data_IF_165502156180
#
_entry.id   IF_165502156180
#
_cell.length_a   1.000
_cell.length_b   1.000
_cell.length_c   1.000
_cell.angle_alpha   90.00
_cell.angle_beta   90.00
_cell.angle_gamma   90.00
#
_symmetry.space_group_name_H-M   'P 1'
#
loop_
_entity.id
_entity.type
_entity.pdbx_description
1 polymer ?
#
# COMPACT_ATOMS: atom_id res chain seq x y z
N UNK A 1 15.62 36.73 -36.64
CA UNK A 1 15.39 35.55 -35.93
C UNK A 1 14.31 34.99 -34.66
N UNK A 2 13.41 34.58 -34.83
CA UNK A 2 12.69 33.88 -33.75
C UNK A 2 11.59 34.26 -33.92
N UNK A 3 11.20 32.44 -34.33
CA UNK A 3 9.39 32.08 -35.07
C UNK A 3 9.14 31.04 -34.44
N UNK A 4 10.00 29.88 -33.39
CA UNK A 4 9.69 28.85 -33.23
C UNK A 4 9.56 28.87 -31.31
N UNK A 5 9.27 30.22 -30.37
CA UNK A 5 9.11 29.82 -29.40
C UNK A 5 7.78 28.81 -28.75
N UNK A 6 6.84 29.23 -30.16
CA UNK A 6 5.25 28.88 -29.40
C UNK A 6 5.43 27.22 -29.88
N UNK A 7 5.69 26.95 -30.49
CA UNK A 7 6.35 25.33 -31.45
C UNK A 7 6.61 24.29 -29.87
N UNK A 8 7.37 25.22 -29.31
CA UNK A 8 8.50 24.49 -27.84
C UNK A 8 7.72 24.78 -26.55
N UNK A 9 6.94 25.12 -26.74
CA UNK A 9 5.88 25.38 -25.51
C UNK A 9 4.91 24.63 -25.34
N UNK A 10 4.47 24.45 -26.85
CA UNK A 10 3.16 23.14 -26.91
C UNK A 10 4.02 21.85 -26.98
N UNK A 11 5.30 21.47 -27.60
CA UNK A 11 5.87 20.24 -26.93
C UNK A 11 5.76 19.91 -25.81
N UNK A 12 6.20 20.88 -24.79
CA UNK A 12 6.19 20.73 -23.62
C UNK A 12 5.16 20.38 -22.71
N UNK A 13 4.10 21.05 -23.34
CA UNK A 13 2.86 20.61 -22.90
C UNK A 13 2.01 19.21 -23.05
N UNK A 14 2.44 18.50 -23.76
CA UNK A 14 2.47 17.47 -24.25
C UNK A 14 2.83 16.25 -23.41
N UNK A 15 4.49 16.35 -23.01
CA UNK A 15 5.38 16.09 -21.85
C UNK A 15 5.00 16.00 -20.76
N UNK A 16 3.62 16.62 -20.26
CA UNK A 16 3.27 16.75 -18.81
C UNK A 16 1.69 15.75 -18.90
N UNK A 17 2.06 15.01 -19.29
CA UNK A 17 1.32 14.25 -19.29
C UNK A 17 1.43 12.96 -17.81
N UNK A 18 -0.27 12.99 -17.56
CA UNK A 18 -1.17 12.53 -15.79
C UNK A 18 -0.09 12.08 -14.82
N UNK A 19 0.80 12.76 -14.41
CA UNK A 19 1.59 12.34 -12.74
C UNK A 19 0.21 12.67 -11.95
N UNK A 20 -0.78 11.53 -12.27
CA UNK A 20 -1.58 11.32 -11.09
C UNK A 20 -1.15 9.84 -10.40
N UNK A 21 -0.15 10.51 -9.62
CA UNK A 21 0.02 9.43 -8.46
C UNK A 21 -0.74 9.63 -7.11
N UNK A 22 -1.71 8.45 -7.75
CA UNK A 22 -2.38 8.08 -6.41
C UNK A 22 -1.64 7.94 -5.33
N UNK A 23 -1.92 8.65 -3.83
CA UNK A 23 -1.32 8.34 -3.01
C UNK A 23 -1.59 7.00 -2.47
N UNK A 24 -0.60 6.20 -2.42
CA UNK A 24 -0.36 4.71 -2.13
C UNK A 24 -0.83 4.46 -0.44
N UNK A 25 -2.07 3.97 0.03
CA UNK A 25 -2.20 3.77 1.34
C UNK A 25 -1.34 2.67 1.79
N UNK A 26 -1.11 2.37 2.80
CA UNK A 26 0.09 1.67 3.53
C UNK A 26 -0.78 0.98 3.79
N UNK A 27 -2.60 0.75 3.71
CA UNK A 27 -3.36 -0.24 4.01
C UNK A 27 -4.24 -0.71 2.50
N UNK A 28 -3.36 -0.23 1.85
CA UNK A 28 -4.13 -0.91 0.22
C UNK A 28 -3.49 -2.79 -0.26
N UNK A 29 -4.62 -3.14 -0.14
CA UNK A 29 -4.26 -4.88 -0.89
C UNK A 29 -4.33 -5.64 0.40
N UNK A 30 -4.39 -5.30 1.27
CA UNK A 30 -4.27 -6.54 2.79
C UNK A 30 -5.68 -5.82 3.88
N UNK A 31 -6.06 -6.87 5.22
CA UNK A 31 -7.12 -6.83 6.00
C UNK A 31 -6.45 -7.68 7.09
N UNK A 32 -6.97 -7.39 8.23
CA UNK A 32 -6.59 -7.54 9.42
C UNK A 32 -7.19 -9.16 9.41
N UNK A 33 -6.15 -9.83 10.27
CA UNK A 33 -6.15 -11.25 9.94
C UNK A 33 -6.95 -11.41 11.15
N UNK A 34 -8.35 -12.17 11.20
CA UNK A 34 -9.07 -12.57 12.35
C UNK A 34 -9.40 -14.39 12.38
N UNK A 35 -8.16 -15.26 12.65
CA UNK A 35 -8.16 -16.13 12.60
C UNK A 35 -9.74 -16.85 13.49
N UNK A 36 -10.22 -17.75 12.98
CA UNK A 36 -11.17 -18.29 14.37
C UNK A 36 -10.43 -19.17 15.88
N UNK A 37 -11.06 -19.17 16.84
CA UNK A 37 -10.59 -19.90 17.51
C UNK A 37 -9.76 -21.11 17.54
N UNK A 38 -10.30 -22.20 16.81
CA UNK A 38 -9.87 -23.27 16.60
C UNK A 38 -8.48 -23.19 15.78
N UNK A 39 -8.50 -22.47 14.79
CA UNK A 39 -7.33 -22.13 13.56
C UNK A 39 -6.32 -21.32 14.62
N UNK A 40 -6.50 -20.35 15.38
CA UNK A 40 -5.68 -20.31 16.44
C UNK A 40 -5.01 -20.83 17.81
N UNK A 41 -6.03 -21.59 17.93
CA UNK A 41 -5.60 -22.64 18.85
C UNK A 41 -4.55 -23.61 18.31
N UNK A 42 -4.51 -23.66 16.54
CA UNK A 42 -3.87 -25.02 16.11
C UNK A 42 -2.51 -24.12 15.63
N UNK A 43 -2.34 -22.91 14.87
CA UNK A 43 -1.08 -22.24 15.48
C UNK A 43 -1.03 -21.53 15.90
N UNK A 44 -0.76 -21.59 16.94
CA UNK A 44 -0.46 -21.42 18.20
C UNK A 44 0.72 -22.51 18.85
N UNK A 45 -0.26 -23.83 18.72
CA UNK A 45 0.74 -25.39 18.96
C UNK A 45 1.62 -25.65 17.97
N UNK A 46 1.09 -25.38 16.83
CA UNK A 46 1.98 -26.38 15.85
C UNK A 46 3.18 -25.12 14.95
N UNK A 47 2.79 -23.99 15.05
CA UNK A 47 3.92 -22.83 14.32
C UNK A 47 4.22 -21.44 14.88
N UNK A 48 4.49 -21.61 15.91
CA UNK A 48 4.51 -20.44 16.80
C UNK A 48 5.33 -19.25 15.83
N UNK A 49 6.32 -19.75 14.76
CA UNK A 49 6.48 -18.36 13.81
C UNK A 49 5.93 -17.45 13.14
N UNK A 50 4.45 -18.39 12.79
CA UNK A 50 3.17 -17.99 11.90
C UNK A 50 2.80 -17.37 12.42
N UNK A 51 2.27 -17.73 13.61
CA UNK A 51 1.73 -16.61 15.05
C UNK A 51 2.44 -15.37 15.34
N UNK A 52 3.46 -15.38 15.29
CA UNK A 52 4.11 -14.19 15.62
C UNK A 52 4.31 -13.07 14.31
N UNK A 53 3.93 -13.58 13.30
CA UNK A 53 3.78 -12.86 11.91
C UNK A 53 2.56 -12.66 11.51
N UNK A 54 1.13 -12.90 12.16
CA UNK A 54 0.01 -12.52 12.40
C UNK A 54 0.28 -11.25 13.18
N UNK A 55 0.50 -11.91 14.51
CA UNK A 55 0.51 -10.15 15.33
C UNK A 55 1.62 -9.02 14.93
N UNK A 56 2.21 -9.69 14.46
CA UNK A 56 2.93 -8.51 13.39
C UNK A 56 2.51 -7.57 12.16
N UNK A 57 1.95 -8.40 11.75
CA UNK A 57 0.99 -8.12 10.55
C UNK A 57 -0.14 -6.79 11.06
N UNK A 58 -1.04 -7.32 12.08
CA UNK A 58 -2.01 -7.00 12.50
C UNK A 58 -1.43 -5.60 13.32
N UNK A 59 -0.60 -5.68 13.64
CA UNK A 59 0.07 -4.59 15.00
C UNK A 59 0.63 -3.29 13.94
N UNK A 60 1.76 -3.47 12.78
CA UNK A 60 1.64 -3.03 11.35
C UNK A 60 0.77 -2.06 11.25
N UNK A 61 -0.05 -2.73 10.77
CA UNK A 61 -1.79 -2.13 10.11
C UNK A 61 -2.53 -1.42 11.27
N UNK A 62 -2.52 -1.42 12.69
CA UNK A 62 -2.73 -0.83 13.52
C UNK A 62 -2.12 0.70 13.61
N UNK A 63 -0.50 0.67 13.66
CA UNK A 63 0.06 1.42 13.54
C UNK A 63 -0.30 2.43 12.32
N UNK A 64 -0.49 2.07 10.78
CA UNK A 64 -0.27 2.49 9.98
C UNK A 64 -2.20 3.26 9.82
N UNK A 65 -3.15 3.22 10.77
CA UNK A 65 -4.65 3.27 10.89
C UNK A 65 -5.10 3.05 9.90
N UNK A 66 -4.85 1.74 9.73
CA UNK A 66 -5.86 0.51 8.63
C UNK A 66 -6.62 -0.17 9.62
N UNK A 67 -6.82 -0.51 10.67
CA UNK A 67 -7.57 -0.92 11.42
C UNK A 67 -8.17 -0.01 12.33
N UNK A 68 -9.51 0.22 12.84
CA UNK A 68 -10.07 0.29 13.94
C UNK A 68 -10.36 -0.36 15.15
#
# INVERSE_FOLDING_TARGET
>A
MMKFPLLMLLLCALISGCQTTTKQSACDGFSRLTPSLQTSVTILKTDRPFANQIVSHNKFGAAQGCWE
#
